data_IF_044944663705
#
_entry.id   IF_044944663705
#
_cell.length_a   1.000
_cell.length_b   1.000
_cell.length_c   1.000
_cell.angle_alpha   90.00
_cell.angle_beta   90.00
_cell.angle_gamma   90.00
#
_symmetry.space_group_name_H-M   'P 1'
#
loop_
_entity.id
_entity.type
_entity.pdbx_description
1 polymer ?
#
# COMPACT_ATOMS: atom_id res chain seq x y z
N UNK A 1 -19.04 -18.01 14.77
CA UNK A 1 -19.13 -16.99 15.45
C UNK A 1 -17.68 -17.67 16.89
N UNK A 2 -16.46 -17.47 16.60
CA UNK A 2 -15.61 -18.53 17.43
C UNK A 2 -15.54 -18.41 18.96
N UNK A 3 -15.11 -18.80 19.32
CA UNK A 3 -14.27 -18.72 21.16
C UNK A 3 -12.90 -19.58 21.15
N UNK A 4 -11.92 -18.29 21.21
CA UNK A 4 -10.51 -18.81 21.37
C UNK A 4 -10.29 -19.18 22.74
N UNK A 5 -9.50 -20.23 23.49
CA UNK A 5 -8.89 -20.51 24.25
C UNK A 5 -7.51 -20.33 24.08
N UNK A 6 -6.60 -19.38 24.36
CA UNK A 6 -5.40 -19.22 24.30
C UNK A 6 -4.60 -19.57 25.46
N UNK A 7 -3.53 -20.82 25.03
CA UNK A 7 -2.78 -21.48 26.20
C UNK A 7 -1.35 -21.64 25.50
N UNK A 8 -0.37 -22.11 26.50
CA UNK A 8 1.37 -21.78 26.24
C UNK A 8 2.16 -21.85 27.61
N UNK A 9 2.93 -21.81 27.81
CA UNK A 9 3.75 -21.36 28.54
C UNK A 9 3.94 -20.02 28.67
N UNK A 10 4.72 -19.79 29.81
CA UNK A 10 5.34 -18.56 30.29
C UNK A 10 6.34 -17.95 29.55
N UNK A 11 6.19 -17.00 28.24
CA UNK A 11 6.97 -16.25 27.95
C UNK A 11 6.81 -16.37 26.51
N UNK A 12 5.36 -17.33 26.19
CA UNK A 12 5.22 -18.18 24.78
C UNK A 12 4.74 -17.14 23.57
N UNK A 13 4.27 -15.70 24.41
CA UNK A 13 3.58 -14.66 23.59
C UNK A 13 2.18 -14.73 23.11
N UNK A 14 1.38 -15.49 24.63
CA UNK A 14 -0.17 -15.56 24.49
C UNK A 14 -0.75 -13.97 24.01
N UNK A 15 -0.41 -13.73 25.13
CA UNK A 15 -1.00 -11.89 25.27
C UNK A 15 -0.46 -11.16 24.05
N UNK A 16 0.28 -11.53 23.31
CA UNK A 16 1.03 -10.52 21.89
C UNK A 16 0.05 -11.23 20.68
N UNK A 17 -0.26 -12.07 20.97
CA UNK A 17 -0.88 -12.84 19.86
C UNK A 17 -2.58 -12.20 19.99
N UNK A 18 -3.03 -11.96 21.17
CA UNK A 18 -4.27 -11.64 21.34
C UNK A 18 -4.48 -10.21 20.72
N UNK A 19 -3.49 -9.31 21.03
CA UNK A 19 -3.20 -8.02 20.83
C UNK A 19 -2.89 -8.02 19.17
N UNK A 20 -2.46 -8.75 19.00
CA UNK A 20 -2.79 -9.21 17.45
C UNK A 20 -3.87 -9.11 16.56
N UNK A 21 -4.70 -10.17 17.20
CA UNK A 21 -6.33 -10.41 17.04
C UNK A 21 -6.79 -8.91 17.27
N UNK A 22 -6.74 -7.92 18.50
CA UNK A 22 -7.15 -6.92 18.74
C UNK A 22 -6.83 -5.82 18.05
N UNK A 23 -5.65 -5.66 17.32
CA UNK A 23 -5.37 -4.82 16.07
C UNK A 23 -6.34 -4.98 15.14
N UNK A 24 -6.16 -6.26 14.54
CA UNK A 24 -6.78 -6.74 13.49
C UNK A 24 -8.30 -6.27 13.30
N UNK A 25 -9.24 -6.32 14.35
CA UNK A 25 -10.55 -6.04 14.53
C UNK A 25 -10.41 -4.68 14.58
N UNK A 26 -10.07 -3.77 15.42
CA UNK A 26 -9.70 -2.47 15.22
C UNK A 26 -9.98 -1.88 14.12
N UNK A 27 -8.65 -2.36 13.35
CA UNK A 27 -8.47 -2.25 11.48
C UNK A 27 -9.92 -2.26 11.09
N UNK A 28 -11.05 -3.37 10.98
CA UNK A 28 -11.75 -3.37 10.19
C UNK A 28 -13.04 -2.51 11.21
N UNK A 29 -12.32 -2.06 11.97
CA UNK A 29 -13.64 -0.82 12.77
C UNK A 29 -14.74 -1.52 13.62
N UNK A 30 -14.24 -2.73 13.71
CA UNK A 30 -15.11 -3.60 14.83
C UNK A 30 -14.51 -3.24 16.09
N UNK A 31 -15.72 -3.47 17.26
CA UNK A 31 -15.67 -3.19 18.99
C UNK A 31 -14.98 -4.40 19.24
N UNK A 32 -13.77 -4.01 20.34
CA UNK A 32 -13.01 -4.89 20.95
C UNK A 32 -13.30 -4.36 21.96
N UNK A 33 -13.37 -5.60 23.07
CA UNK A 33 -13.66 -5.14 24.77
C UNK A 33 -12.43 -5.97 25.34
N UNK A 34 -11.67 -5.55 26.33
CA UNK A 34 -10.69 -6.02 26.90
C UNK A 34 -9.98 -5.55 28.25
N UNK A 35 -9.55 -6.79 29.11
CA UNK A 35 -9.00 -6.29 30.41
C UNK A 35 -7.75 -5.88 30.37
N UNK A 36 -7.19 -5.87 29.16
CA UNK A 36 -5.92 -5.70 29.18
C UNK A 36 -5.39 -4.13 28.85
N UNK A 37 -4.25 -3.45 29.75
CA UNK A 37 -4.04 -2.34 29.40
C UNK A 37 -3.55 -1.91 27.71
N UNK A 38 -4.19 -1.68 26.99
CA UNK A 38 -4.05 -1.27 25.83
C UNK A 38 -3.64 0.06 25.18
N UNK A 39 -2.75 0.46 24.32
CA UNK A 39 -2.28 1.75 24.00
C UNK A 39 -2.65 1.85 22.43
N UNK A 40 -3.48 1.80 21.85
CA UNK A 40 -4.03 2.16 20.42
C UNK A 40 -2.92 2.80 19.38
N UNK A 41 -2.50 4.02 19.80
CA UNK A 41 -1.26 4.61 19.04
C UNK A 41 -0.32 3.50 18.45
N UNK A 42 -0.18 3.20 19.23
CA UNK A 42 1.22 2.40 18.68
C UNK A 42 0.87 0.78 17.45
N UNK A 43 -0.08 0.86 17.91
CA UNK A 43 -0.96 -0.77 16.51
C UNK A 43 -2.02 0.26 15.70
N UNK A 44 -2.66 1.24 15.91
CA UNK A 44 -3.44 1.90 14.51
C UNK A 44 -3.48 3.04 13.96
N UNK A 45 -2.12 3.72 14.71
CA UNK A 45 -1.51 5.26 14.60
C UNK A 45 -2.44 6.02 15.15
N UNK A 46 -2.31 7.40 14.72
CA UNK A 46 -2.77 9.08 15.60
C UNK A 46 -4.28 9.08 14.61
N UNK A 47 -4.22 8.69 13.36
CA UNK A 47 -5.43 9.08 12.50
C UNK A 47 -7.12 8.76 12.97
N UNK A 48 -7.26 7.72 13.77
CA UNK A 48 -8.31 6.81 13.28
C UNK A 48 -8.88 7.94 14.33
N UNK A 49 -10.52 8.16 13.79
CA UNK A 49 -11.23 8.73 14.64
C UNK A 49 -12.33 8.28 15.34
N UNK A 50 -12.43 6.74 14.79
CA UNK A 50 -14.10 6.06 14.95
C UNK A 50 -13.58 4.56 15.52
N UNK A 51 -12.89 4.50 16.99
CA UNK A 51 -12.54 3.09 17.20
C UNK A 51 -13.26 3.24 18.17
N UNK A 52 -13.78 1.94 18.53
CA UNK A 52 -14.72 1.29 19.48
C UNK A 52 -13.97 0.36 20.56
N UNK A 53 -12.95 0.72 21.45
CA UNK A 53 -12.38 -0.04 22.40
C UNK A 53 -12.83 0.28 23.68
N UNK A 54 -13.29 -1.29 24.40
CA UNK A 54 -13.58 -1.14 25.79
C UNK A 54 -12.70 -1.38 26.80
N UNK A 55 -12.32 -1.13 27.80
CA UNK A 55 -11.81 -1.19 29.23
C UNK A 55 -12.35 -1.95 30.12
N UNK A 56 -12.55 -3.12 30.51
CA UNK A 56 -12.85 -4.09 31.50
C UNK A 56 -12.13 -3.75 32.43
N UNK A 57 -12.83 -4.17 33.69
CA UNK A 57 -12.03 -4.17 35.26
C UNK A 57 -11.08 -5.62 35.15
N UNK A 58 -9.98 -5.65 35.37
CA UNK A 58 -9.18 -6.88 35.61
C UNK A 58 -9.72 -8.11 35.97
N UNK A 59 -10.48 -8.52 36.60
CA UNK A 59 -11.45 -9.06 37.34
C UNK A 59 -12.62 -8.74 37.00
N UNK A 60 -13.32 -8.68 35.64
CA UNK A 60 -15.00 -8.33 35.85
C UNK A 60 -15.86 -8.79 36.42
N UNK A 61 -16.55 -7.83 37.11
CA UNK A 61 -17.81 -8.53 37.56
C UNK A 61 -18.88 -8.99 36.26
N UNK A 62 -20.43 -9.59 36.88
CA UNK A 62 -21.22 -9.69 36.17
C UNK A 62 -21.73 -8.34 35.16
N UNK A 63 -22.24 -7.55 36.17
CA UNK A 63 -22.66 -5.92 36.00
C UNK A 63 -21.48 -5.53 34.94
N UNK A 64 -20.35 -5.76 34.73
CA UNK A 64 -19.33 -4.99 33.73
C UNK A 64 -19.53 -5.80 32.59
N UNK A 65 -19.48 -6.75 32.55
CA UNK A 65 -20.08 -7.52 31.40
C UNK A 65 -21.34 -7.50 30.69
N UNK A 66 -22.48 -7.58 31.32
CA UNK A 66 -23.80 -7.24 31.48
C UNK A 66 -23.74 -5.14 30.84
N UNK A 67 -23.19 -4.61 31.03
CA UNK A 67 -23.10 -3.35 30.07
C UNK A 67 -22.11 -2.85 28.84
N UNK A 68 -21.66 -3.93 29.00
CA UNK A 68 -20.85 -4.02 27.37
C UNK A 68 -22.08 -3.85 26.27
N UNK A 69 -21.92 -3.24 25.27
CA UNK A 69 -23.15 -2.81 24.16
C UNK A 69 -22.75 -4.74 23.54
N UNK A 70 -23.87 -4.89 22.33
CA UNK A 70 -23.54 -5.52 21.31
C UNK A 70 -22.56 -5.29 20.63
N UNK A 71 -22.20 -6.10 19.96
CA UNK A 71 -21.01 -6.54 18.95
C UNK A 71 -21.26 -5.57 17.75
N UNK A 72 -22.02 -5.97 17.05
CA UNK A 72 -22.84 -4.79 16.52
C UNK A 72 -24.35 -4.94 16.47
N UNK A 73 -25.32 -3.38 15.57
CA UNK A 73 -26.17 -2.91 16.02
C UNK A 73 -27.73 -3.61 14.64
N UNK A 74 -26.42 -3.93 13.62
CA UNK A 74 -27.43 -4.13 12.52
C UNK A 74 -28.65 -5.83 12.99
N UNK A 75 -29.78 -5.58 12.20
CA UNK A 75 -30.95 -6.18 12.33
C UNK A 75 -30.72 -7.79 11.85
N UNK A 76 -29.94 -8.02 10.27
CA UNK A 76 -29.11 -8.82 10.13
C UNK A 76 -28.08 -9.66 10.86
N UNK A 77 -28.18 -10.82 11.14
CA UNK A 77 -26.75 -11.65 11.96
C UNK A 77 -26.19 -11.86 10.64
N UNK A 78 -24.95 -11.36 11.03
CA UNK A 78 -23.36 -11.10 10.25
C UNK A 78 -22.37 -11.67 11.46
N UNK A 79 -21.65 -12.59 11.01
CA UNK A 79 -20.93 -13.35 11.97
C UNK A 79 -19.30 -12.63 12.18
N UNK A 80 -19.41 -11.77 10.47
CA UNK A 80 -18.00 -11.56 10.18
C UNK A 80 -17.67 -9.73 10.56
N UNK A 81 -19.03 -9.03 11.39
CA UNK A 81 -18.75 -8.13 11.98
C UNK A 81 -19.06 -8.32 13.62
N UNK A 82 -18.75 -9.03 14.25
CA UNK A 82 -18.92 -9.53 15.62
C UNK A 82 -17.88 -8.72 16.24
N UNK A 83 -18.10 -8.27 17.54
CA UNK A 83 -17.22 -7.98 18.51
C UNK A 83 -16.09 -8.75 19.01
N UNK A 84 -15.19 -8.68 19.59
CA UNK A 84 -13.61 -9.24 19.80
C UNK A 84 -13.94 -9.09 21.34
N UNK A 85 -14.40 -9.94 22.41
CA UNK A 85 -13.83 -9.61 23.56
C UNK A 85 -12.77 -10.62 23.70
N UNK A 86 -11.60 -9.82 24.33
CA UNK A 86 -10.47 -10.38 25.04
C UNK A 86 -9.64 -10.16 27.05
N UNK A 87 -9.78 -11.09 26.92
CA UNK A 87 -9.30 -11.49 28.69
C UNK A 87 -8.21 -12.11 29.12
N UNK A 88 -7.43 -11.42 29.25
CA UNK A 88 -6.42 -12.39 29.84
C UNK A 88 -6.83 -12.48 31.36
N UNK A 89 -5.56 -13.64 31.83
CA UNK A 89 -5.45 -14.13 33.10
C UNK A 89 -7.01 -14.99 33.60
N UNK A 90 -7.64 -15.26 32.55
CA UNK A 90 -8.95 -16.19 32.84
C UNK A 90 -8.94 -17.08 34.03
N UNK A 91 -8.04 -17.95 34.62
CA UNK A 91 -7.55 -18.92 35.04
C UNK A 91 -8.27 -18.34 36.51
N UNK A 92 -8.05 -17.07 36.88
CA UNK A 92 -8.24 -16.23 38.02
C UNK A 92 -9.98 -16.38 38.62
N UNK A 93 -10.45 -16.07 37.22
CA UNK A 93 -12.09 -15.93 37.51
C UNK A 93 -13.06 -17.28 37.27
N UNK A 94 -12.42 -18.22 36.17
CA UNK A 94 -12.65 -19.46 35.85
C UNK A 94 -12.83 -20.51 35.95
N UNK A 95 -11.91 -20.67 37.12
CA UNK A 95 -11.03 -21.78 37.92
C UNK A 95 -12.08 -22.43 38.63
N UNK A 96 -12.02 -23.76 38.51
CA UNK A 96 -12.54 -24.81 38.65
C UNK A 96 -12.47 -24.66 40.10
N UNK A 97 -11.42 -23.92 40.89
CA UNK A 97 -11.34 -24.74 42.37
C UNK A 97 -12.60 -23.24 43.26
N UNK A 98 -12.90 -22.62 42.43
CA UNK A 98 -13.86 -21.78 43.06
C UNK A 98 -15.19 -21.86 43.01
N UNK A 99 -15.45 -23.15 42.70
CA UNK A 99 -17.14 -23.20 42.17
C UNK A 99 -18.55 -22.95 42.96
N UNK A 100 -17.96 -22.35 44.51
CA UNK A 100 -18.76 -22.43 45.53
C UNK A 100 -19.27 -21.03 45.66
N UNK A 101 -18.65 -19.37 44.58
CA UNK A 101 -18.68 -18.30 44.40
C UNK A 101 -19.72 -17.49 43.42
N UNK A 102 -21.03 -17.58 44.34
CA UNK A 102 -22.48 -17.24 43.46
C UNK A 102 -22.17 -16.31 42.08
N UNK A 103 -21.06 -15.52 42.47
CA UNK A 103 -20.70 -14.67 40.79
C UNK A 103 -20.68 -15.06 39.95
N UNK A 104 -19.87 -16.43 40.18
CA UNK A 104 -18.89 -16.53 39.20
C UNK A 104 -19.84 -17.20 38.38
N UNK A 105 -20.93 -17.93 38.79
CA UNK A 105 -21.68 -18.84 37.80
C UNK A 105 -22.45 -18.49 36.70
N UNK A 106 -22.94 -16.48 37.63
CA UNK A 106 -23.55 -15.87 36.42
C UNK A 106 -22.46 -15.69 35.52
N UNK A 107 -21.17 -15.25 35.48
CA UNK A 107 -20.26 -14.83 34.89
C UNK A 107 -20.28 -16.07 33.79
N UNK A 108 -19.97 -16.87 33.77
CA UNK A 108 -20.39 -18.62 33.36
C UNK A 108 -20.95 -18.47 32.54
N UNK A 109 -22.27 -17.96 32.83
CA UNK A 109 -23.67 -18.37 32.12
C UNK A 109 -23.68 -16.92 30.95
N UNK A 110 -23.17 -15.85 31.43
CA UNK A 110 -22.62 -15.03 30.37
C UNK A 110 -21.45 -15.66 29.21
N UNK A 111 -21.10 -16.05 29.43
CA UNK A 111 -20.19 -16.70 28.45
C UNK A 111 -21.17 -17.34 26.81
N UNK A 112 -22.04 -18.26 27.79
CA UNK A 112 -22.54 -18.96 26.77
C UNK A 112 -23.39 -18.11 26.04
N UNK A 113 -23.78 -16.90 26.30
CA UNK A 113 -24.78 -16.13 25.70
C UNK A 113 -24.04 -15.27 24.53
N UNK A 114 -22.31 -15.38 24.49
CA UNK A 114 -21.51 -13.85 23.92
C UNK A 114 -21.99 -14.71 22.52
N UNK A 115 -22.40 -15.30 21.58
CA UNK A 115 -22.71 -15.63 20.46
C UNK A 115 -24.24 -15.08 20.28
N UNK A 116 -25.19 -14.39 21.22
CA UNK A 116 -26.12 -14.13 20.88
C UNK A 116 -26.09 -12.15 21.52
N UNK A 117 -24.87 -11.92 21.68
CA UNK A 117 -24.19 -10.81 22.02
C UNK A 117 -23.77 -10.27 20.82
N UNK A 118 -22.88 -11.25 20.09
CA UNK A 118 -22.58 -11.16 19.01
C UNK A 118 -21.03 -10.40 18.85
N UNK A 119 -20.81 -11.13 19.87
CA UNK A 119 -18.72 -11.23 20.39
C UNK A 119 -18.33 -12.45 20.11
N UNK A 120 -17.00 -12.44 19.12
CA UNK A 120 -16.04 -13.69 19.28
C UNK A 120 -15.48 -13.08 20.32
N UNK A 121 -14.76 -14.03 20.75
CA UNK A 121 -14.63 -13.88 22.54
C UNK A 121 -12.47 -15.10 22.61
N UNK A 122 -11.76 -14.21 22.67
CA UNK A 122 -10.14 -14.86 23.14
C UNK A 122 -10.16 -14.91 24.54
N UNK A 123 -10.28 -16.40 25.60
CA UNK A 123 -9.97 -16.31 27.08
C UNK A 123 -8.22 -17.06 26.92
N UNK A 124 -7.24 -15.51 27.51
CA UNK A 124 -5.98 -16.28 27.56
C UNK A 124 -6.02 -16.98 29.01
N UNK A 125 -5.46 -18.10 28.91
CA UNK A 125 -5.09 -18.94 30.31
C UNK A 125 -3.40 -19.54 29.87
N UNK A 126 -2.78 -20.20 31.09
CA UNK A 126 -1.73 -20.49 31.21
C UNK A 126 -1.83 -21.47 30.62
N UNK A 127 -2.81 -22.57 31.32
CA UNK A 127 -3.43 -23.97 31.23
C UNK A 127 -4.96 -24.50 30.96
N UNK A 128 -5.37 -24.70 30.54
CA UNK A 128 -6.57 -25.50 29.94
C UNK A 128 -7.19 -26.18 30.94
N UNK A 129 -6.45 -27.16 31.51
CA UNK A 129 -6.60 -27.61 32.34
C UNK A 129 -6.84 -27.44 33.72
N UNK A 130 -6.83 -26.02 34.07
CA UNK A 130 -7.38 -25.31 35.22
C UNK A 130 -8.61 -24.53 34.94
N UNK A 131 -9.14 -24.44 34.15
CA UNK A 131 -10.39 -24.15 33.21
C UNK A 131 -11.26 -25.78 33.82
N UNK A 132 -12.60 -24.77 34.77
CA UNK A 132 -13.67 -26.19 34.96
C UNK A 132 -14.10 -26.99 33.88
N UNK A 133 -14.59 -27.92 34.26
CA UNK A 133 -14.80 -29.10 33.41
C UNK A 133 -16.13 -28.72 32.19
N UNK A 134 -17.23 -27.93 33.13
CA UNK A 134 -18.12 -27.31 32.22
C UNK A 134 -18.13 -25.90 31.42
N UNK A 135 -17.04 -25.40 31.92
CA UNK A 135 -16.71 -24.40 31.02
C UNK A 135 -15.88 -24.80 30.11
N UNK A 136 -14.87 -25.21 29.88
CA UNK A 136 -13.81 -26.41 28.82
C UNK A 136 -14.94 -26.58 27.43
N UNK A 137 -15.86 -27.59 28.14
CA UNK A 137 -16.77 -28.19 27.36
C UNK A 137 -17.91 -26.98 25.95
N UNK A 138 -17.84 -25.64 27.33
CA UNK A 138 -18.95 -25.44 26.52
C UNK A 138 -18.19 -24.04 25.96
N UNK A 139 -17.09 -23.29 26.41
CA UNK A 139 -16.30 -22.23 25.84
C UNK A 139 -15.26 -22.38 24.94
N UNK A 140 -14.53 -23.68 25.05
CA UNK A 140 -13.46 -24.44 24.34
C UNK A 140 -13.74 -24.75 23.33
N UNK A 141 -14.56 -24.00 22.44
CA UNK A 141 -14.53 -24.59 20.80
C UNK A 141 -13.17 -24.81 20.47
N UNK A 142 -12.13 -23.49 20.32
CA UNK A 142 -11.32 -23.47 19.41
C UNK A 142 -9.96 -23.24 20.58
N UNK A 143 -9.00 -24.27 20.54
CA UNK A 143 -7.96 -23.88 21.29
C UNK A 143 -6.17 -23.89 20.74
N UNK A 144 -5.85 -22.33 20.84
CA UNK A 144 -4.79 -21.87 20.20
C UNK A 144 -3.69 -22.16 21.19
N UNK A 145 -2.78 -23.07 20.82
CA UNK A 145 -1.29 -23.12 21.27
C UNK A 145 0.02 -22.20 20.96
N UNK A 146 0.32 -21.07 21.43
CA UNK A 146 1.17 -20.42 21.40
C UNK A 146 2.35 -20.97 21.58
N UNK A 147 3.34 -20.05 20.39
CA UNK A 147 4.31 -21.28 20.46
C UNK A 147 5.82 -20.05 20.45
N UNK A 148 6.76 -19.76 20.57
CA UNK A 148 8.31 -18.81 20.27
C UNK A 148 8.48 -19.69 19.46
N UNK A 149 8.82 -19.14 17.96
CA UNK A 149 9.98 -19.97 16.81
C UNK A 149 11.38 -19.06 17.40
N UNK A 150 11.28 -18.24 17.33
CA UNK A 150 12.60 -17.69 17.53
C UNK A 150 13.52 -18.30 18.84
N UNK A 151 13.09 -18.95 19.62
CA UNK A 151 13.94 -20.12 20.61
C UNK A 151 14.26 -21.34 19.33
N UNK A 152 13.96 -21.62 18.52
CA UNK A 152 13.90 -22.67 17.92
C UNK A 152 15.03 -22.22 16.80
N UNK A 153 16.48 -23.29 17.42
CA UNK A 153 17.53 -23.16 16.38
C UNK A 153 17.11 -24.34 15.58
N UNK A 154 17.38 -23.82 14.05
CA UNK A 154 17.39 -24.62 12.58
C UNK A 154 18.23 -25.11 12.35
N UNK A 155 18.68 -26.52 12.59
CA UNK A 155 19.93 -27.27 12.71
C UNK A 155 21.00 -26.94 11.39
N UNK A 156 20.31 -27.23 10.42
CA UNK A 156 21.10 -27.34 8.87
C UNK A 156 21.29 -25.57 8.53
N UNK A 157 20.61 -24.61 9.08
CA UNK A 157 21.00 -23.54 8.61
C UNK A 157 21.88 -22.96 9.25
N UNK A 158 21.03 -23.29 10.72
CA UNK A 158 22.34 -22.43 11.74
C UNK A 158 23.76 -23.07 11.46
N UNK A 159 24.29 -24.14 11.20
CA UNK A 159 25.15 -24.46 10.66
C UNK A 159 25.71 -24.08 10.00
N UNK A 160 25.47 -23.87 8.56
CA UNK A 160 25.55 -23.32 7.59
C UNK A 160 26.03 -21.48 7.37
N UNK A 161 25.24 -21.26 8.44
CA UNK A 161 25.35 -19.45 8.52
C UNK A 161 26.22 -19.74 9.54
N UNK A 162 26.71 -20.69 10.30
CA UNK A 162 28.20 -20.14 11.13
C UNK A 162 29.36 -20.91 9.96
N UNK A 163 29.49 -21.63 9.17
CA UNK A 163 30.15 -21.85 8.45
C UNK A 163 31.04 -20.57 7.76
N UNK A 164 29.92 -19.39 7.43
CA UNK A 164 30.83 -18.43 6.61
C UNK A 164 30.48 -16.82 7.85
N UNK A 165 29.97 -17.40 8.88
CA UNK A 165 30.20 -15.97 10.48
C UNK A 165 30.45 -16.62 11.63
N UNK A 166 30.75 -15.80 12.23
CA UNK A 166 30.99 -16.65 13.56
C UNK A 166 29.98 -15.60 14.45
N UNK A 167 29.18 -15.43 14.08
CA UNK A 167 27.48 -15.31 14.97
C UNK A 167 26.55 -16.23 14.43
N UNK A 168 25.92 -16.65 15.66
CA UNK A 168 24.70 -17.13 15.73
C UNK A 168 23.86 -15.97 14.55
N UNK A 169 22.68 -17.24 14.07
CA UNK A 169 21.77 -15.98 12.86
C UNK A 169 20.89 -15.63 13.65
N UNK A 170 20.58 -14.35 13.30
CA UNK A 170 19.61 -13.72 14.38
C UNK A 170 18.16 -14.23 13.61
N UNK A 171 17.29 -15.12 14.12
CA UNK A 171 16.24 -15.17 13.52
C UNK A 171 15.18 -14.07 13.97
N UNK A 172 14.20 -13.52 13.16
CA UNK A 172 13.19 -12.55 13.79
C UNK A 172 12.38 -13.44 14.91
N UNK A 173 12.02 -12.37 15.29
CA UNK A 173 10.50 -12.56 16.80
C UNK A 173 9.60 -13.16 15.82
N UNK A 174 9.67 -14.10 15.28
CA UNK A 174 8.00 -15.04 14.85
C UNK A 174 7.59 -15.62 16.28
N UNK A 175 6.16 -15.28 16.61
CA UNK A 175 5.28 -16.07 17.35
C UNK A 175 4.15 -16.77 16.38
N UNK A 176 4.13 -18.51 16.74
CA UNK A 176 2.95 -18.85 16.37
C UNK A 176 1.82 -19.81 17.06
N UNK A 177 0.63 -19.16 17.03
CA UNK A 177 -0.93 -19.53 17.34
C UNK A 177 -1.25 -20.79 16.57
N UNK A 178 -1.01 -21.78 16.73
CA UNK A 178 -1.58 -23.41 15.92
C UNK A 178 -2.90 -23.43 16.71
N UNK A 179 -4.04 -22.86 15.77
CA UNK A 179 -5.71 -23.40 16.17
C UNK A 179 -6.21 -24.50 15.94
N UNK A 180 -6.75 -25.16 16.94
CA UNK A 180 -6.94 -26.35 17.03
C UNK A 180 -8.85 -26.67 17.17
N UNK A 181 -9.34 -27.20 16.67
CA UNK A 181 -10.78 -28.00 16.93
C UNK A 181 -11.02 -28.37 18.22
N UNK A 182 -11.33 -27.75 19.31
CA UNK A 182 -11.32 -28.86 20.51
C UNK A 182 -10.06 -28.79 21.45
N UNK A 183 -10.15 -29.54 22.51
CA UNK A 183 -9.48 -29.28 23.82
C UNK A 183 -7.97 -30.10 23.73
N UNK A 184 -8.37 -31.42 22.65
CA UNK A 184 -7.03 -32.46 22.67
C UNK A 184 -6.09 -32.17 21.43
N UNK A 185 -4.67 -32.81 22.43
CA UNK A 185 -3.76 -32.36 21.56
C UNK A 185 -3.38 -32.66 19.98
N UNK A 186 -4.10 -34.05 19.70
CA UNK A 186 -4.40 -34.47 18.26
C UNK A 186 -5.54 -34.16 17.56
N UNK A 187 -6.57 -33.17 18.12
CA UNK A 187 -7.32 -32.57 17.32
C UNK A 187 -6.76 -31.72 16.08
N UNK A 188 -7.93 -31.52 15.08
CA UNK A 188 -8.15 -30.97 13.84
C UNK A 188 -7.15 -29.50 13.81
N UNK A 189 -6.26 -29.25 13.26
CA UNK A 189 -5.27 -27.81 13.24
C UNK A 189 -6.46 -27.07 12.08
N UNK A 190 -7.09 -26.31 12.48
CA UNK A 190 -8.06 -25.15 11.88
C UNK A 190 -7.52 -23.84 11.13
N UNK A 191 -6.51 -23.44 11.58
CA UNK A 191 -6.61 -21.99 11.68
C UNK A 191 -4.72 -22.16 12.14
N UNK A 192 -3.88 -20.93 11.93
CA UNK A 192 -2.56 -20.47 12.04
C UNK A 192 -2.36 -19.27 12.15
N UNK A 193 -1.93 -18.41 13.45
CA UNK A 193 -1.80 -16.98 13.59
C UNK A 193 -0.76 -16.58 14.15
N UNK A 194 -0.34 -16.16 12.96
CA UNK A 194 1.21 -15.46 12.87
C UNK A 194 1.12 -14.33 13.41
N UNK A 195 2.47 -13.84 14.01
CA UNK A 195 2.89 -12.59 14.49
C UNK A 195 4.27 -12.48 14.00
N UNK A 196 4.60 -11.32 13.24
CA UNK A 196 6.32 -11.20 12.93
C UNK A 196 7.01 -9.57 13.91
N UNK A 197 7.85 -9.96 14.20
CA UNK A 197 8.98 -8.76 14.88
C UNK A 197 7.92 -8.22 16.18
N UNK A 198 8.02 -6.93 16.03
CA UNK A 198 8.16 -5.86 17.77
C UNK A 198 7.31 -5.15 17.78
N UNK A 199 6.61 -4.52 16.64
CA UNK A 199 5.57 -3.30 16.71
C UNK A 199 4.44 -3.64 17.98
N UNK A 200 4.36 -4.25 17.83
CA UNK A 200 3.19 -4.68 19.19
C UNK A 200 3.20 -4.55 20.46
N UNK A 201 4.78 -4.96 20.69
CA UNK A 201 4.85 -4.87 22.17
C UNK A 201 4.73 -3.34 22.98
N UNK A 202 5.15 -2.26 22.27
CA UNK A 202 4.60 -0.87 22.95
C UNK A 202 2.84 -0.44 23.18
N UNK A 203 2.46 -1.86 22.28
CA UNK A 203 0.80 -1.82 22.00
C UNK A 203 0.18 -1.82 23.53
N UNK A 204 0.85 -2.58 24.18
CA UNK A 204 -0.26 -3.35 25.42
C UNK A 204 1.16 -2.96 26.78
N UNK A 205 0.26 -2.86 28.00
CA UNK A 205 1.15 -3.33 29.15
C UNK A 205 1.66 -4.52 29.22
N UNK A 206 2.82 -5.05 29.06
CA UNK A 206 3.04 -6.24 29.67
C UNK A 206 3.33 -6.57 30.71
N UNK A 207 3.65 -5.68 31.94
CA UNK A 207 3.97 -6.16 33.34
C UNK A 207 2.45 -5.87 34.45
N UNK A 208 1.49 -5.58 33.83
CA UNK A 208 0.26 -5.47 34.09
C UNK A 208 0.35 -6.65 35.42
N UNK A 209 -0.45 -6.00 36.23
CA UNK A 209 -0.14 -7.43 37.20
C UNK A 209 -2.09 -7.50 37.76
N UNK A 210 -2.24 -8.69 37.12
CA UNK A 210 -3.90 -8.33 37.71
C UNK A 210 -4.12 -9.37 39.05
N UNK A 211 -4.35 -8.43 40.27
CA UNK A 211 -4.54 -8.56 41.84
C UNK A 211 -6.11 -8.89 42.20
N UNK A 212 -6.22 -9.74 43.15
CA UNK A 212 -7.69 -9.57 43.81
C UNK A 212 -7.39 -8.52 45.30
N UNK A 213 -6.49 -7.95 45.63
CA UNK A 213 -5.93 -7.24 46.60
C UNK A 213 -5.09 -5.93 46.21
N UNK A 214 -6.43 -5.08 46.39
CA UNK A 214 -6.32 -3.41 47.04
C UNK A 214 -5.42 -2.93 45.55
N UNK A 215 -6.03 -2.16 45.15
CA UNK A 215 -6.34 -0.74 45.16
C UNK A 215 -5.02 -0.33 44.36
N UNK A 216 -4.48 -0.33 43.62
CA UNK A 216 -3.54 -0.24 42.62
C UNK A 216 -4.17 -0.09 41.22
N UNK A 217 -4.05 1.60 41.14
CA UNK A 217 -4.74 1.87 39.76
C UNK A 217 -5.88 1.14 39.26
N UNK A 218 -6.50 0.72 39.77
CA UNK A 218 -7.69 -0.80 38.97
C UNK A 218 -8.77 0.69 38.65
N UNK A 219 -9.66 0.04 37.28
CA UNK A 219 -10.53 0.84 36.81
C UNK A 219 -11.78 -0.18 36.95
N UNK A 220 -12.41 1.00 38.03
CA UNK A 220 -13.81 0.34 39.25
C UNK A 220 -14.95 0.01 38.12
N UNK A 221 -14.94 -0.34 36.71
CA UNK A 221 -15.85 -0.40 35.75
C UNK A 221 -15.51 -0.36 34.65
N UNK A 222 -16.14 -0.65 33.71
CA UNK A 222 -16.67 -0.47 31.81
C UNK A 222 -16.08 0.66 32.01
N UNK A 223 -15.06 1.15 30.88
CA UNK A 223 -14.96 2.02 30.39
C UNK A 223 -14.33 2.24 28.75
N UNK A 224 -14.32 3.01 28.06
CA UNK A 224 -14.42 3.28 26.82
C UNK A 224 -12.86 4.36 26.50
N UNK A 225 -11.90 3.82 26.10
CA UNK A 225 -10.88 4.31 25.59
C UNK A 225 -11.11 5.11 24.60
N UNK A 226 -10.11 6.38 24.34
CA UNK A 226 -10.72 7.84 23.45
C UNK A 226 -9.86 7.11 21.94
N UNK A 227 -10.73 7.38 20.77
CA UNK A 227 -10.14 7.21 19.67
C UNK A 227 -8.66 7.76 19.67
N UNK A 228 -7.64 7.09 19.26
CA UNK A 228 -6.08 7.82 18.78
C UNK A 228 -6.00 9.32 18.23
N UNK A 229 -7.38 9.81 17.31
CA UNK A 229 -7.25 10.85 16.77
C UNK A 229 -7.09 12.06 17.70
N UNK A 230 -8.14 11.62 18.98
CA UNK A 230 -8.56 13.32 19.70
C UNK A 230 -7.29 12.77 20.97
N UNK A 231 -7.10 11.99 21.40
CA UNK A 231 -5.97 11.74 22.06
C UNK A 231 -4.26 12.21 21.73
N UNK A 232 -3.74 12.01 20.11
CA UNK A 232 -2.51 12.02 19.73
C UNK A 232 -3.06 13.08 18.14
N UNK A 233 -3.71 12.31 17.33
CA UNK A 233 -4.02 13.43 16.09
C UNK A 233 -4.38 14.61 16.16
N UNK A 234 -5.20 15.33 16.73
CA UNK A 234 -6.27 16.23 17.00
C UNK A 234 -5.13 17.70 16.48
N UNK A 235 -4.02 17.47 17.48
CA UNK A 235 -3.19 18.92 17.48
C UNK A 235 -1.82 18.83 16.33
N UNK A 236 -1.84 17.67 15.46
CA UNK A 236 -0.52 17.61 15.29
C UNK A 236 -0.42 18.11 13.60
N UNK A 237 0.15 18.88 13.04
CA UNK A 237 0.29 19.91 12.01
C UNK A 237 0.52 19.12 10.80
N UNK A 238 0.47 19.11 9.82
CA UNK A 238 0.32 18.77 8.51
C UNK A 238 1.72 18.48 8.09
N UNK A 239 2.45 19.53 8.71
CA UNK A 239 4.04 19.39 8.95
C UNK A 239 4.71 18.48 9.46
N UNK A 240 4.48 18.63 10.86
CA UNK A 240 4.75 17.70 11.86
C UNK A 240 4.22 16.03 11.06
N UNK A 241 3.42 15.52 10.94
CA UNK A 241 2.63 14.49 9.91
C UNK A 241 4.02 14.08 9.29
N UNK A 242 4.19 15.11 8.34
CA UNK A 242 5.23 14.82 7.22
C UNK A 242 6.72 14.75 7.86
N UNK A 243 7.18 15.19 8.86
CA UNK A 243 8.43 14.78 9.59
C UNK A 243 8.50 13.22 9.76
N UNK A 244 7.04 13.45 11.00
CA UNK A 244 7.09 11.95 11.43
C UNK A 244 6.70 10.65 10.44
N UNK A 245 6.52 10.85 9.20
CA UNK A 245 6.13 10.07 8.25
C UNK A 245 7.41 9.84 7.91
N UNK A 246 8.54 10.51 7.34
CA UNK A 246 9.77 10.41 7.27
C UNK A 246 10.66 9.93 8.10
N UNK A 247 10.27 9.87 8.95
CA UNK A 247 11.04 9.42 10.06
C UNK A 247 11.23 8.22 10.57
N UNK A 248 9.69 7.88 10.21
CA UNK A 248 9.06 6.00 10.08
C UNK A 248 9.46 5.49 9.20
N UNK A 249 9.78 6.39 8.28
CA UNK A 249 10.11 5.93 6.82
C UNK A 249 11.19 5.16 6.52
N UNK A 250 12.46 6.04 7.48
CA UNK A 250 13.82 5.89 7.30
C UNK A 250 14.04 4.99 8.38
N UNK A 251 13.10 4.11 9.18
CA UNK A 251 13.77 3.22 9.74
C UNK A 251 13.39 1.89 9.22
N UNK A 252 13.21 1.74 8.19
CA UNK A 252 13.04 0.40 7.30
C UNK A 252 14.10 0.64 6.09
N UNK A 253 15.12 0.24 6.61
CA UNK A 253 16.74 0.86 5.77
C UNK A 253 16.77 -0.05 4.55
N UNK A 254 15.75 -0.94 4.03
CA UNK A 254 16.26 -1.81 2.78
C UNK A 254 16.08 -1.00 1.50
N UNK A 255 15.12 0.03 1.91
CA UNK A 255 15.14 0.77 0.56
C UNK A 255 15.69 2.09 0.33
N UNK A 256 17.19 2.25 1.00
CA UNK A 256 18.26 3.03 1.27
C UNK A 256 18.93 2.17 0.26
N UNK A 257 19.54 0.73 0.52
CA UNK A 257 20.06 -0.12 -0.11
C UNK A 257 19.80 -0.75 -1.64
N UNK A 258 18.67 -0.46 -1.53
CA UNK A 258 18.31 -1.04 -3.20
C UNK A 258 17.91 0.51 -4.10
N UNK A 259 17.77 1.84 -3.61
CA UNK A 259 17.89 3.26 -4.35
C UNK A 259 19.38 3.41 -4.25
N UNK A 260 20.35 2.58 -3.55
CA UNK A 260 21.57 3.16 -3.71
C UNK A 260 22.25 2.15 -5.06
N UNK A 261 21.91 1.02 -4.69
CA UNK A 261 22.30 -0.34 -5.90
C UNK A 261 21.50 0.22 -7.09
N UNK A 262 20.59 0.44 -7.44
CA UNK A 262 20.44 1.27 -8.34
C UNK A 262 20.79 2.37 -9.13
N UNK A 263 20.95 3.44 -8.10
CA UNK A 263 21.70 4.52 -8.88
C UNK A 263 23.27 4.44 -8.65
N UNK A 264 23.78 3.52 -8.33
CA UNK A 264 25.17 2.72 -8.45
C UNK A 264 25.29 2.41 -10.32
N UNK A 265 24.22 1.20 -10.37
CA UNK A 265 23.76 0.23 -11.76
C UNK A 265 24.23 1.69 -12.92
N UNK A 266 23.29 2.30 -12.48
CA UNK A 266 22.82 3.41 -13.55
C UNK A 266 24.67 4.40 -13.98
N UNK A 267 25.28 4.80 -12.73
CA UNK A 267 26.59 5.03 -12.79
C UNK A 267 27.51 4.95 -13.62
N UNK A 268 27.98 3.05 -13.17
CA UNK A 268 28.36 2.07 -13.80
C UNK A 268 28.67 1.97 -15.40
N UNK A 269 27.16 2.25 -15.77
CA UNK A 269 26.81 1.87 -17.12
C UNK A 269 27.00 3.46 -17.54
N UNK A 270 27.31 4.32 -17.02
CA UNK A 270 26.93 6.27 -17.50
C UNK A 270 28.53 5.93 -18.15
N UNK A 271 29.07 5.47 -16.78
CA UNK A 271 31.11 5.34 -17.04
C UNK A 271 31.39 4.52 -17.89
N UNK A 272 30.81 3.64 -18.50
CA UNK A 272 31.24 2.26 -19.86
C UNK A 272 31.06 2.82 -20.86
N UNK A 273 30.51 3.52 -21.41
CA UNK A 273 29.69 3.89 -22.30
C UNK A 273 30.09 5.18 -22.59
N UNK A 274 31.48 5.50 -23.06
CA UNK A 274 32.39 6.65 -23.98
C UNK A 274 31.83 6.18 -25.13
N UNK A 275 30.58 6.61 -25.75
CA UNK A 275 30.55 6.60 -27.24
C UNK A 275 31.87 7.48 -27.97
N UNK A 276 32.81 7.27 -28.84
CA UNK A 276 33.46 8.99 -29.31
C UNK A 276 32.12 10.08 -29.91
N UNK A 277 32.15 11.22 -29.32
CA UNK A 277 31.86 12.07 -30.15
C UNK A 277 32.00 12.73 -31.28
N UNK A 278 31.01 12.88 -32.16
CA UNK A 278 31.17 13.16 -33.49
C UNK A 278 31.92 14.37 -33.06
N UNK A 279 33.05 14.85 -33.98
CA UNK A 279 33.14 16.11 -34.07
C UNK A 279 32.38 17.08 -34.63
N UNK A 280 31.88 17.68 -33.53
CA UNK A 280 30.58 18.53 -34.18
C UNK A 280 31.03 20.24 -33.80
N UNK A 281 31.07 21.07 -34.90
CA UNK A 281 31.19 22.84 -35.49
C UNK A 281 29.84 23.23 -34.85
N UNK A 282 29.15 23.64 -33.56
CA UNK A 282 28.31 24.18 -33.07
C UNK A 282 28.71 25.91 -33.33
N UNK A 283 27.43 26.07 -33.99
CA UNK A 283 27.20 27.74 -34.10
C UNK A 283 27.81 28.63 -32.97
N UNK A 284 27.77 28.41 -31.90
CA UNK A 284 28.23 28.85 -30.62
C UNK A 284 29.49 28.33 -30.00
N UNK A 285 29.67 27.43 -30.15
CA UNK A 285 30.86 26.21 -29.34
C UNK A 285 31.26 25.47 -30.16
N UNK A 286 32.42 25.15 -29.91
CA UNK A 286 33.45 23.65 -30.59
C UNK A 286 34.44 22.60 -30.01
N UNK A 287 34.03 21.29 -30.06
CA UNK A 287 34.45 21.03 -28.94
C UNK A 287 35.73 20.39 -29.05
N UNK A 288 36.52 19.89 -28.63
CA UNK A 288 38.09 20.24 -28.11
C UNK A 288 38.43 18.79 -29.33
N UNK A 289 37.55 18.04 -29.28
CA UNK A 289 38.00 16.57 -30.87
C UNK A 289 38.41 17.77 -32.00
N UNK A 290 37.16 18.53 -32.21
CA UNK A 290 37.44 19.30 -33.16
C UNK A 290 38.47 20.08 -33.51
N UNK A 291 38.60 20.81 -32.52
CA UNK A 291 40.41 21.32 -32.63
C UNK A 291 41.35 20.38 -32.88
N UNK A 292 41.49 19.48 -32.10
CA UNK A 292 42.74 18.21 -32.26
C UNK A 292 42.69 17.71 -33.70
N UNK A 293 41.44 17.68 -34.29
CA UNK A 293 41.18 17.28 -35.67
C UNK A 293 41.72 18.21 -36.82
N UNK A 294 41.28 19.71 -36.59
CA UNK A 294 41.21 20.82 -37.34
C UNK A 294 42.14 21.79 -36.95
N UNK A 295 42.56 21.59 -36.47
CA UNK A 295 43.96 22.95 -35.44
C UNK A 295 43.14 24.15 -35.12
N UNK A 296 42.12 24.33 -35.16
CA UNK A 296 41.52 25.04 -34.19
C UNK A 296 39.75 25.69 -35.26
N UNK A 297 39.11 26.09 -34.53
CA UNK A 297 37.56 26.17 -33.84
C UNK A 297 37.31 26.88 -35.74
N UNK A 298 37.73 27.86 -36.19
CA UNK A 298 37.51 28.61 -37.30
C UNK A 298 37.92 27.81 -38.56
N UNK A 299 39.07 26.75 -38.57
CA UNK A 299 39.00 25.70 -39.49
C UNK A 299 37.49 25.01 -40.25
N UNK A 300 37.78 24.95 -41.30
CA UNK A 300 36.24 24.27 -42.20
C UNK A 300 37.52 23.31 -42.60
N UNK A 301 36.51 21.88 -42.40
CA UNK A 301 36.68 20.23 -43.08
C UNK A 301 36.88 20.24 -44.17
N UNK A 302 38.35 20.29 -45.08
CA UNK A 302 38.38 20.16 -46.42
C UNK A 302 37.99 18.94 -47.36
N UNK A 303 37.12 18.08 -46.64
CA UNK A 303 36.01 17.30 -47.31
C UNK A 303 35.05 16.75 -46.64
N UNK A 304 33.87 16.67 -46.38
CA UNK A 304 32.60 15.87 -46.29
C UNK A 304 33.07 14.78 -45.56
N UNK A 305 32.46 14.37 -44.21
CA UNK A 305 33.14 13.16 -43.47
C UNK A 305 32.47 12.01 -44.26
N UNK A 306 31.35 12.11 -44.87
CA UNK A 306 30.78 10.89 -45.72
C UNK A 306 31.73 10.66 -47.10
N UNK A 307 32.75 11.42 -47.22
CA UNK A 307 33.52 10.58 -48.26
C UNK A 307 35.01 10.08 -47.83
N UNK A 308 34.98 9.95 -47.09
CA UNK A 308 36.41 8.58 -46.33
C UNK A 308 35.55 7.68 -45.97
N UNK A 309 34.12 7.43 -45.28
CA UNK A 309 33.55 6.72 -45.21
C UNK A 309 32.01 6.52 -45.67
N UNK A 310 31.78 5.94 -46.55
CA UNK A 310 30.39 5.65 -47.20
C UNK A 310 29.31 4.69 -46.29
N UNK A 311 28.27 4.80 -45.54
CA UNK A 311 27.20 4.43 -45.20
C UNK A 311 27.08 2.96 -45.56
N UNK A 312 26.92 1.43 -45.02
CA UNK A 312 26.78 0.54 -45.36
C UNK A 312 25.39 0.03 -45.42
N UNK A 313 24.97 -0.50 -46.84
CA UNK A 313 23.88 -0.56 -47.04
C UNK A 313 23.02 -1.46 -46.06
N UNK A 314 21.67 -0.97 -45.51
CA UNK A 314 21.23 -1.78 -44.74
C UNK A 314 20.20 -3.00 -45.74
N UNK A 315 20.83 -4.02 -45.21
CA UNK A 315 19.66 -5.19 -45.57
C UNK A 315 18.18 -5.76 -44.66
N UNK A 316 17.14 -5.20 -45.76
CA UNK A 316 16.13 -5.57 -45.19
C UNK A 316 15.82 -6.80 -44.87
N UNK A 317 15.93 -7.38 -43.87
CA UNK A 317 14.65 -8.64 -43.16
C UNK A 317 13.11 -7.88 -42.62
N UNK A 318 12.46 -8.20 -43.42
CA UNK A 318 10.78 -8.15 -43.29
C UNK A 318 10.71 -9.68 -42.88
N UNK A 319 10.11 -10.17 -42.27
CA UNK A 319 8.84 -10.88 -41.93
C UNK A 319 7.75 -10.63 -41.69
N UNK A 320 7.09 -11.38 -43.00
CA UNK A 320 5.62 -10.41 -43.32
C UNK A 320 4.45 -10.77 -42.45
N UNK A 321 3.28 -10.24 -42.03
CA UNK A 321 2.29 -10.84 -41.78
C UNK A 321 1.21 -9.15 -42.60
N UNK A 322 0.45 -9.67 -43.25
CA UNK A 322 -0.67 -8.96 -44.68
C UNK A 322 -1.71 -8.82 -43.66
N UNK A 323 -2.24 -8.01 -43.76
CA UNK A 323 -3.25 -7.28 -44.05
C UNK A 323 -4.34 -6.43 -44.66
N UNK A 324 -4.63 -6.57 -46.36
CA UNK A 324 -5.06 -6.11 -46.86
C UNK A 324 -5.24 -4.26 -46.86
N UNK A 325 -4.42 -3.73 -47.91
CA UNK A 325 -4.68 -2.07 -47.98
C UNK A 325 -5.16 -2.04 -49.32
N UNK A 326 -6.57 -1.52 -49.53
CA UNK A 326 -7.00 -1.23 -50.91
C UNK A 326 -5.81 0.42 -51.71
N UNK A 327 -5.89 -0.13 -52.88
CA UNK A 327 -5.22 1.11 -53.79
C UNK A 327 -4.75 2.44 -53.15
N UNK A 328 -3.72 2.77 -53.41
CA UNK A 328 -3.20 4.10 -52.74
C UNK A 328 -4.17 5.03 -53.50
N UNK A 329 -5.08 5.75 -53.20
CA UNK A 329 -5.06 7.15 -53.47
C UNK A 329 -3.92 8.20 -53.31
N UNK A 330 -4.12 9.09 -54.57
CA UNK A 330 -2.90 10.02 -54.60
C UNK A 330 -3.03 10.66 -52.80
N UNK A 331 -1.46 10.84 -52.99
CA UNK A 331 -1.38 11.31 -51.54
C UNK A 331 -1.54 13.27 -51.31
N UNK A 332 -3.03 13.46 -51.01
CA UNK A 332 -3.10 15.02 -51.25
C UNK A 332 -1.87 15.99 -49.89
N UNK A 333 -1.78 17.41 -50.65
CA UNK A 333 -0.45 17.62 -50.12
C UNK A 333 -1.52 18.73 -49.52
N UNK A 334 -1.19 18.53 -47.69
CA UNK A 334 -1.69 19.41 -46.68
C UNK A 334 -0.78 20.42 -46.18
N UNK A 335 -1.67 21.72 -45.54
CA UNK A 335 -0.42 22.50 -45.11
C UNK A 335 -1.53 22.76 -43.88
N UNK A 336 -0.99 23.99 -42.95
CA UNK A 336 -1.41 24.36 -41.97
C UNK A 336 -1.41 25.89 -42.38
N UNK A 337 -3.18 26.41 -42.36
CA UNK A 337 -3.24 27.32 -42.20
C UNK A 337 -3.56 28.03 -40.82
N UNK A 338 -3.22 27.27 -39.66
CA UNK A 338 -3.41 28.47 -38.48
C UNK A 338 -3.36 27.38 -37.15
N UNK A 339 -2.76 27.99 -36.42
CA UNK A 339 -2.58 26.69 -35.04
C UNK A 339 -3.29 27.85 -33.72
N UNK A 340 -3.50 27.11 -33.08
CA UNK A 340 -4.10 27.39 -31.23
C UNK A 340 -3.54 26.73 -30.53
N UNK A 341 -3.02 27.22 -29.10
CA UNK A 341 -2.97 26.37 -28.11
C UNK A 341 -3.55 26.30 -26.94
N UNK A 342 -4.02 25.10 -26.83
CA UNK A 342 -5.54 25.31 -25.89
C UNK A 342 -4.89 23.94 -24.59
N UNK A 343 -5.62 24.48 -23.68
CA UNK A 343 -5.29 23.65 -22.41
C UNK A 343 -5.45 21.98 -22.61
N UNK A 344 -5.78 21.64 -23.73
CA UNK A 344 -5.68 20.29 -24.10
C UNK A 344 -4.71 19.80 -25.13
N UNK A 345 -3.97 20.88 -25.48
CA UNK A 345 -2.97 20.36 -26.50
C UNK A 345 -2.98 21.77 -27.80
N UNK A 346 -2.20 21.26 -28.86
CA UNK A 346 -2.02 22.54 -29.93
C UNK A 346 -3.88 21.56 -30.86
N UNK A 347 -4.27 22.63 -31.35
CA UNK A 347 -5.19 22.85 -32.17
C UNK A 347 -5.00 23.36 -33.78
N UNK A 348 -4.60 23.11 -34.76
CA UNK A 348 -4.31 23.37 -35.96
C UNK A 348 -5.28 23.17 -36.98
N UNK A 349 -5.35 24.12 -37.69
CA UNK A 349 -6.63 23.71 -39.17
C UNK A 349 -5.27 23.50 -40.38
N UNK A 350 -6.60 22.44 -40.90
CA UNK A 350 -5.56 21.62 -41.98
C UNK A 350 -6.55 22.38 -43.44
N UNK A 351 -5.43 22.74 -44.48
CA UNK A 351 -5.81 23.23 -45.77
C UNK A 351 -5.25 22.47 -46.99
N UNK A 352 -6.24 21.96 -47.94
CA UNK A 352 -5.27 21.12 -48.96
C UNK A 352 -4.33 22.07 -50.03
N UNK A 353 -3.82 21.42 -51.18
CA UNK A 353 -3.42 22.17 -52.13
C UNK A 353 -4.12 23.53 -53.06
N UNK A 354 -4.96 23.38 -52.76
CA UNK A 354 -6.28 24.06 -53.35
C UNK A 354 -6.99 25.84 -52.57
N UNK A 355 -6.55 25.28 -51.57
CA UNK A 355 -6.73 26.34 -50.45
C UNK A 355 -8.37 26.22 -49.60
N UNK A 356 -8.72 24.67 -49.79
CA UNK A 356 -9.98 24.70 -49.55
C UNK A 356 -9.77 23.79 -47.59
N UNK A 357 -10.36 23.52 -46.63
CA UNK A 357 -10.47 23.11 -44.96
C UNK A 357 -10.37 21.80 -45.17
N UNK A 358 -9.46 21.11 -44.97
CA UNK A 358 -9.14 19.74 -45.04
C UNK A 358 -9.94 19.34 -42.87
N UNK A 359 -10.34 18.40 -42.98
CA UNK A 359 -10.67 18.23 -41.67
C UNK A 359 -10.25 16.51 -41.47
N UNK A 360 -9.17 16.01 -40.58
CA UNK A 360 -8.66 14.77 -40.67
C UNK A 360 -9.48 14.18 -39.83
N UNK A 361 -9.49 12.83 -39.44
CA UNK A 361 -10.25 12.09 -38.66
C UNK A 361 -9.89 11.95 -37.36
N UNK A 362 -8.34 11.94 -37.45
CA UNK A 362 -7.47 12.30 -36.03
C UNK A 362 -6.33 12.96 -36.37
N UNK A 363 -5.89 13.19 -35.92
CA UNK A 363 -4.44 13.88 -35.76
C UNK A 363 -3.88 13.98 -34.32
N UNK A 364 -2.55 13.90 -34.21
CA UNK A 364 -1.92 14.07 -33.21
C UNK A 364 -0.48 14.54 -33.53
N UNK A 365 -0.24 16.00 -32.90
CA UNK A 365 0.68 16.99 -33.21
C UNK A 365 1.78 16.57 -32.07
N UNK A 366 3.17 16.08 -32.64
CA UNK A 366 4.47 15.61 -31.85
C UNK A 366 5.33 17.22 -31.64
N UNK A 367 5.73 17.64 -32.71
CA UNK A 367 6.23 18.97 -32.66
C UNK A 367 5.79 20.30 -33.66
N UNK A 368 5.75 21.00 -32.75
CA UNK A 368 5.28 22.12 -33.34
C UNK A 368 6.49 23.51 -33.54
N UNK A 369 7.03 23.96 -34.54
CA UNK A 369 7.74 25.24 -35.11
C UNK A 369 6.91 26.05 -34.98
N UNK A 370 7.59 27.51 -35.55
CA UNK A 370 6.96 28.51 -36.17
C UNK A 370 6.26 28.54 -37.68
N UNK A 371 6.66 27.86 -38.89
CA UNK A 371 5.91 27.24 -39.92
C UNK A 371 5.79 26.10 -40.47
N UNK A 372 6.64 24.72 -39.34
CA UNK A 372 6.90 23.66 -39.70
C UNK A 372 6.39 22.68 -38.23
N UNK A 373 5.25 21.69 -38.85
CA UNK A 373 4.71 20.65 -37.63
C UNK A 373 5.21 19.54 -38.10
N UNK A 374 5.56 18.49 -37.19
CA UNK A 374 5.50 17.15 -37.27
C UNK A 374 3.76 16.43 -36.40
N UNK A 375 3.33 16.35 -37.36
CA UNK A 375 1.60 15.67 -36.98
C UNK A 375 1.54 14.38 -37.67
N UNK A 376 1.13 13.72 -36.80
CA UNK A 376 0.62 11.99 -37.27
C UNK A 376 -1.17 12.62 -37.55
N UNK A 377 -1.34 12.10 -38.43
CA UNK A 377 -2.19 12.15 -39.30
C UNK A 377 -2.90 11.09 -39.74
N UNK A 378 -3.62 10.25 -38.93
CA UNK A 378 -4.20 8.80 -39.84
C UNK A 378 -3.49 7.79 -38.99
N UNK A 379 -2.50 7.88 -38.50
CA UNK A 379 -1.46 6.87 -38.42
C UNK A 379 -0.14 7.24 -38.92
N UNK A 380 -0.62 8.00 -40.16
CA UNK A 380 0.79 8.35 -41.05
C UNK A 380 1.65 9.84 -40.43
N UNK A 381 2.69 9.65 -39.78
CA UNK A 381 3.74 10.67 -39.51
C UNK A 381 3.91 11.51 -40.22
N UNK A 382 3.56 12.92 -40.96
CA UNK A 382 4.12 13.89 -41.78
C UNK A 382 4.57 14.94 -41.42
N UNK A 383 5.53 15.81 -42.31
CA UNK A 383 5.81 17.29 -42.20
C UNK A 383 4.87 18.46 -42.69
N UNK A 384 4.34 18.87 -41.59
CA UNK A 384 3.56 20.09 -42.75
C UNK A 384 4.15 21.29 -42.44
N UNK A 385 3.90 22.67 -43.43
CA UNK A 385 4.56 23.48 -43.50
C UNK A 385 3.41 24.76 -43.62
N UNK A 386 3.24 25.74 -43.30
CA UNK A 386 2.25 26.93 -43.45
C UNK A 386 1.98 26.66 -44.50
N UNK A 387 0.63 27.16 -44.88
CA UNK A 387 -0.02 27.73 -46.03
C UNK A 387 0.65 28.73 -46.76
N UNK A 388 1.17 28.72 -48.21
CA UNK A 388 2.27 30.00 -48.83
C UNK A 388 0.96 30.39 -49.21
N UNK A 389 1.55 31.77 -48.79
CA UNK A 389 0.55 33.31 -49.01
C UNK A 389 0.04 33.35 -50.54
N UNK A 390 0.04 32.56 -51.55
CA UNK A 390 -0.67 32.59 -52.76
C UNK A 390 -1.98 31.98 -52.71
N UNK A 391 -2.10 31.15 -51.84
CA UNK A 391 -3.24 30.01 -51.66
C UNK A 391 -4.65 31.28 -50.18
N UNK A 392 -3.44 32.00 -49.65
CA UNK A 392 -4.69 33.30 -48.80
C UNK A 392 -5.61 34.28 -49.17
N UNK A 393 -5.39 34.51 -50.52
CA UNK A 393 -5.83 35.49 -50.95
C UNK A 393 -7.06 35.23 -52.46
N UNK A 394 -7.23 33.30 -52.86
CA UNK A 394 -8.16 33.42 -53.85
C UNK A 394 -9.78 33.05 -53.59
N UNK A 395 -10.07 33.62 -52.67
CA UNK A 395 -11.74 33.97 -52.71
C UNK A 395 -12.14 35.31 -52.84
N UNK A 396 -12.71 35.80 -53.43
CA UNK A 396 -13.45 37.24 -53.17
C UNK A 396 -14.75 36.90 -53.09
N UNK A 397 -15.40 38.02 -51.11
CA UNK A 397 -16.47 37.72 -50.83
C UNK A 397 -17.38 37.92 -51.55
N UNK A 398 -18.14 36.81 -51.47
CA UNK A 398 -19.55 36.49 -52.07
C UNK A 398 -20.40 37.35 -51.34
N UNK A 399 -21.13 38.58 -52.42
CA UNK A 399 -22.07 39.71 -51.43
C UNK A 399 -23.53 38.70 -50.56
N UNK A 400 -23.54 38.62 -49.65
CA UNK A 400 -24.54 38.27 -48.65
C UNK A 400 -25.97 39.16 -49.36
N UNK A 401 -26.67 38.87 -50.10
CA UNK A 401 -27.99 39.87 -50.09
C UNK A 401 -28.87 39.90 -48.62
N UNK A 402 -28.99 41.30 -47.76
CA UNK A 402 -29.84 41.33 -46.61
C UNK A 402 -30.83 41.97 -47.26
N UNK A 403 -31.73 40.70 -47.49
CA UNK A 403 -33.50 41.47 -46.75
C UNK A 403 -33.59 42.24 -45.64
N UNK A 404 -34.41 43.11 -45.69
CA UNK A 404 -35.08 43.65 -45.13
C UNK A 404 -35.84 42.89 -44.05
N UNK A 405 -35.61 43.63 -42.37
CA UNK A 405 -36.70 42.90 -41.42
C UNK A 405 -37.96 42.99 -41.62
N UNK A 406 -38.72 42.32 -41.53
CA UNK A 406 -40.67 43.11 -41.71
C UNK A 406 -40.48 42.96 -40.00
N UNK A 407 -41.32 44.46 -39.71
CA UNK A 407 -41.45 45.12 -38.45
C UNK A 407 -42.91 44.35 -38.26
N UNK A 408 -43.14 43.54 -37.68
CA UNK A 408 -44.01 43.39 -36.50
C UNK A 408 -44.67 42.41 -35.35
#
# INVERSE_FOLDING_TARGET
>A
MPVWVVTGKLGAGKSLMSVSRIQKYLLEGRKVATNLNIFPEHMLGMDKKHTELYRLPDIPTITDLQALPRGYNDEKIDESKNGLLVLDECGIFLNSRGWNDPGRKEVNAFFKLLRKLRWDAVFIIQDIENLDADARRTIAEHVVYCRRMDRMKIPIVSALFKLFTTYDLPLPSVHLGIVKYGTELNSLTVDRWTYYGSSLYDAYDTEQLFSTTENLGAIDGLTTILPTYYTHGRYISKKQRFINAIRNFKAKGIHFFSFGALAAAFTVNALVTFEPEAPQKGIFTCNDTYKALYGSCSAKAIAPYEYYYPKPEKQDDKAETESQATEPGQSQVIYMAGWQLTNKGWQVNFVDDTGAPYYPLSYRVREMGQCVARIQIEGVTQRLTCMPNKLAFSQPPKPVDLEPAAQL
#
